data_IF_547914000455
#
_entry.id   IF_547914000455
#
_cell.length_a   1.000
_cell.length_b   1.000
_cell.length_c   1.000
_cell.angle_alpha   90.00
_cell.angle_beta   90.00
_cell.angle_gamma   90.00
#
_symmetry.space_group_name_H-M   'P 1'
#
loop_
_entity.id
_entity.type
_entity.pdbx_description
1 polymer ?
#
# COMPACT_ATOMS: atom_id res chain seq x y z
N UNK A 1 1.15 -19.43 -21.52
CA UNK A 1 1.93 -18.10 -20.86
C UNK A 1 3.53 -18.40 -21.23
N UNK A 2 4.51 -17.89 -21.23
CA UNK A 2 5.60 -17.91 -21.07
C UNK A 2 5.94 -16.75 -19.60
N UNK A 3 6.50 -17.10 -18.59
CA UNK A 3 6.37 -16.49 -17.25
C UNK A 3 8.03 -16.01 -16.59
N UNK A 4 8.60 -15.25 -17.99
CA UNK A 4 10.38 -15.28 -18.32
C UNK A 4 10.18 -13.80 -17.20
N UNK A 5 10.99 -13.82 -16.97
CA UNK A 5 11.40 -13.03 -16.05
C UNK A 5 12.03 -11.19 -16.75
N UNK A 6 11.67 -10.01 -16.75
CA UNK A 6 11.59 -8.97 -17.55
C UNK A 6 13.41 -8.35 -16.93
N UNK A 7 13.98 -8.13 -17.79
CA UNK A 7 14.95 -7.39 -17.05
C UNK A 7 15.50 -5.65 -17.90
N UNK A 8 15.73 -4.81 -16.77
CA UNK A 8 16.02 -3.13 -17.44
C UNK A 8 17.24 -3.55 -18.42
N UNK A 9 17.30 -2.57 -19.33
CA UNK A 9 17.34 -1.97 -20.80
C UNK A 9 17.40 -2.77 -21.58
N UNK A 10 17.08 -4.20 -21.34
CA UNK A 10 17.09 -5.43 -22.53
C UNK A 10 15.87 -5.91 -23.19
N UNK A 11 14.62 -6.08 -22.00
CA UNK A 11 13.63 -6.22 -21.84
C UNK A 11 12.39 -4.71 -22.52
N UNK A 12 11.45 -5.64 -23.87
CA UNK A 12 10.79 -4.55 -23.97
C UNK A 12 9.23 -4.64 -23.59
N UNK A 13 8.51 -3.77 -23.90
CA UNK A 13 7.10 -4.51 -24.15
C UNK A 13 6.45 -3.99 -25.17
N UNK A 14 4.94 -4.52 -25.62
CA UNK A 14 4.46 -4.58 -26.82
C UNK A 14 3.97 -3.01 -27.41
N UNK A 15 4.24 -1.66 -26.52
CA UNK A 15 3.66 -0.20 -26.77
C UNK A 15 2.23 -0.22 -27.24
N UNK A 16 2.04 0.28 -27.15
CA UNK A 16 -0.26 0.71 -27.76
C UNK A 16 -0.37 1.52 -28.52
N UNK A 17 -1.67 1.58 -28.86
CA UNK A 17 -2.11 2.43 -29.80
C UNK A 17 -0.88 2.54 -31.63
N UNK A 18 -0.32 3.26 -32.06
CA UNK A 18 0.94 3.72 -32.97
C UNK A 18 2.17 3.59 -32.48
N UNK A 19 2.00 3.00 -30.69
CA UNK A 19 3.72 3.66 -29.99
C UNK A 19 4.22 2.22 -30.21
N UNK A 20 5.32 2.31 -30.81
CA UNK A 20 6.10 0.90 -30.46
C UNK A 20 6.77 0.26 -29.26
N UNK A 21 7.26 -0.51 -29.52
CA UNK A 21 7.84 -1.72 -28.38
C UNK A 21 8.99 -0.41 -27.71
N UNK A 22 9.29 -0.69 -26.73
CA UNK A 22 10.28 -0.17 -25.64
C UNK A 22 10.79 -0.12 -24.60
N UNK A 23 11.83 -0.13 -23.81
CA UNK A 23 12.68 -1.08 -23.33
C UNK A 23 12.00 -0.69 -21.32
N UNK A 24 12.14 -1.45 -20.46
CA UNK A 24 12.64 -1.28 -18.96
C UNK A 24 13.62 0.00 -19.07
N UNK A 25 13.28 1.22 -17.98
CA UNK A 25 14.42 2.07 -18.04
C UNK A 25 14.81 1.71 -15.84
N UNK A 26 13.70 1.30 -15.57
CA UNK A 26 14.00 1.24 -13.81
C UNK A 26 14.02 -0.32 -13.53
N UNK A 27 14.98 -1.02 -11.94
CA UNK A 27 14.84 -2.07 -12.24
C UNK A 27 15.47 -2.36 -10.41
N UNK A 28 15.54 -3.31 -10.23
CA UNK A 28 16.25 -3.59 -8.75
C UNK A 28 17.90 -3.10 -8.95
N UNK A 29 17.82 -2.38 -7.34
CA UNK A 29 19.12 -2.04 -6.79
C UNK A 29 20.50 -2.67 -6.92
N UNK A 30 19.70 -4.05 -6.70
CA UNK A 30 20.80 -5.02 -6.11
C UNK A 30 20.52 -6.44 -6.62
N UNK A 31 19.29 -7.00 -7.18
CA UNK A 31 19.36 -8.20 -8.51
C UNK A 31 19.51 -8.39 -9.15
N UNK A 32 19.95 -8.95 -9.64
CA UNK A 32 20.40 -8.66 -11.39
C UNK A 32 20.17 -10.34 -11.65
N UNK A 33 19.78 -10.21 -13.16
CA UNK A 33 20.20 -11.55 -14.05
C UNK A 33 20.55 -11.11 -15.13
N UNK A 34 21.45 -12.36 -15.44
CA UNK A 34 22.64 -12.03 -16.85
C UNK A 34 23.43 -10.69 -16.50
N UNK A 35 23.61 -10.27 -15.46
CA UNK A 35 23.68 -9.06 -15.39
C UNK A 35 23.16 -7.74 -15.50
N UNK A 36 21.83 -7.71 -16.14
CA UNK A 36 20.96 -7.06 -15.94
C UNK A 36 19.67 -6.63 -14.51
N UNK A 37 19.89 -5.37 -14.07
CA UNK A 37 18.57 -5.19 -12.79
C UNK A 37 17.68 -5.96 -13.06
N UNK A 38 16.68 -6.52 -12.33
CA UNK A 38 15.47 -7.59 -12.61
C UNK A 38 14.36 -6.23 -12.50
N UNK A 39 13.66 -6.18 -13.14
CA UNK A 39 12.30 -5.17 -13.35
C UNK A 39 11.19 -5.70 -12.33
N UNK A 40 10.65 -5.05 -11.41
CA UNK A 40 9.61 -5.04 -10.50
C UNK A 40 7.93 -4.60 -11.00
N UNK A 41 7.20 -4.59 -10.26
CA UNK A 41 5.74 -3.47 -10.36
C UNK A 41 6.64 -2.21 -9.84
N UNK A 42 6.02 -1.61 -10.55
CA UNK A 42 5.95 0.00 -10.86
C UNK A 42 7.19 0.92 -11.06
N UNK A 43 8.24 -0.12 -11.34
CA UNK A 43 9.51 0.35 -12.36
C UNK A 43 9.09 0.83 -13.33
N UNK A 44 9.93 2.01 -14.06
CA UNK A 44 9.53 2.75 -15.23
C UNK A 44 9.81 1.89 -16.97
N UNK A 45 8.89 2.37 -17.52
CA UNK A 45 9.28 2.14 -18.86
C UNK A 45 9.97 3.54 -19.78
N UNK A 46 10.86 3.64 -20.70
CA UNK A 46 10.95 4.52 -21.80
C UNK A 46 9.81 5.37 -22.29
N UNK A 47 10.02 6.94 -21.97
CA UNK A 47 8.74 7.22 -22.83
C UNK A 47 8.78 7.29 -23.91
N UNK A 48 7.06 7.42 -24.45
CA UNK A 48 6.84 7.46 -25.39
C UNK A 48 5.58 8.45 -25.65
N UNK A 49 5.18 8.90 -27.04
CA UNK A 49 3.63 9.61 -27.43
C UNK A 49 3.61 9.04 -28.64
N UNK A 50 2.91 9.26 -29.53
CA UNK A 50 2.19 9.08 -30.75
C UNK A 50 0.82 10.28 -31.04
N UNK A 51 0.45 10.45 -32.08
CA UNK A 51 -0.91 10.97 -32.67
C UNK A 51 -2.15 11.09 -31.96
N UNK A 52 -2.22 10.04 -31.27
CA UNK A 52 -3.40 9.12 -30.31
C UNK A 52 -3.36 9.72 -29.09
N UNK A 53 -2.24 10.05 -28.53
CA UNK A 53 -1.91 10.72 -26.95
C UNK A 53 -0.51 11.23 -26.66
N UNK A 54 -0.67 12.13 -26.04
CA UNK A 54 0.56 12.84 -25.51
C UNK A 54 1.43 12.24 -24.78
N UNK A 55 2.77 12.54 -24.69
CA UNK A 55 4.18 11.63 -23.90
C UNK A 55 3.78 11.33 -22.89
N UNK A 56 4.29 10.09 -22.29
CA UNK A 56 3.97 9.71 -20.50
C UNK A 56 4.96 8.52 -20.35
N UNK A 57 4.92 7.95 -19.31
CA UNK A 57 5.56 6.74 -19.25
C UNK A 57 4.79 5.50 -18.72
N UNK A 58 5.27 4.27 -18.88
CA UNK A 58 4.38 3.10 -18.32
C UNK A 58 4.91 2.38 -17.65
N UNK A 59 4.11 1.73 -16.31
CA UNK A 59 4.57 0.78 -15.41
C UNK A 59 3.97 -0.24 -15.26
N UNK A 60 4.12 -1.25 -14.89
CA UNK A 60 3.44 -2.65 -14.62
C UNK A 60 2.54 -2.56 -13.99
N UNK A 61 1.47 -2.98 -14.14
CA UNK A 61 0.20 -2.81 -12.97
C UNK A 61 0.16 -4.01 -12.08
N UNK A 62 0.23 -4.91 -12.73
CA UNK A 62 -0.02 -6.55 -12.17
C UNK A 62 1.19 -7.67 -12.56
N UNK A 63 2.19 -8.14 -11.84
CA UNK A 63 3.52 -8.61 -11.84
C UNK A 63 2.96 -10.47 -11.23
N UNK A 64 4.44 -10.60 -10.95
CA UNK A 64 4.13 -12.25 -9.67
C UNK A 64 3.67 -11.60 -8.63
N UNK A 65 2.46 -12.54 -8.11
CA UNK A 65 1.94 -12.59 -6.68
C UNK A 65 3.05 -13.55 -5.99
N UNK A 66 4.13 -14.48 -6.60
CA UNK A 66 4.19 -15.40 -5.51
C UNK A 66 6.10 -14.80 -5.39
N UNK A 67 6.72 -14.26 -6.42
CA UNK A 67 8.23 -13.72 -6.67
C UNK A 67 8.25 -12.30 -6.36
N UNK A 68 9.13 -12.07 -5.40
CA UNK A 68 9.42 -10.82 -4.99
C UNK A 68 10.41 -10.31 -4.74
N UNK A 69 10.98 -8.77 -5.54
CA UNK A 69 12.54 -8.63 -5.14
C UNK A 69 11.81 -7.63 -4.79
N UNK A 70 13.32 -7.06 -3.68
CA UNK A 70 13.21 -5.81 -2.51
C UNK A 70 11.36 -5.30 -2.14
N UNK A 71 10.63 -6.48 -1.78
CA UNK A 71 9.78 -6.15 -1.71
C UNK A 71 8.44 -5.99 -2.45
N UNK A 72 8.86 -5.35 -3.76
CA UNK A 72 8.12 -5.68 -5.10
C UNK A 72 7.84 -6.57 -6.20
N UNK A 73 6.37 -7.26 -6.35
CA UNK A 73 6.20 -8.28 -7.39
C UNK A 73 7.37 -8.35 -8.69
N UNK A 74 8.28 -9.35 -8.82
CA UNK A 74 8.60 -9.78 -10.45
C UNK A 74 8.08 -9.72 -11.44
N UNK A 75 8.25 -8.39 -12.80
CA UNK A 75 7.67 -8.23 -13.83
C UNK A 75 8.20 -9.25 -14.76
N UNK A 76 6.88 -9.94 -15.40
CA UNK A 76 7.31 -10.70 -16.37
C UNK A 76 6.58 -10.89 -17.98
N UNK A 77 7.11 -11.52 -18.81
CA UNK A 77 6.18 -11.49 -19.98
C UNK A 77 4.75 -11.99 -19.98
N UNK A 78 4.01 -10.75 -20.37
CA UNK A 78 2.55 -11.10 -20.76
C UNK A 78 2.04 -10.12 -19.23
N UNK A 79 2.89 -9.45 -18.64
CA UNK A 79 2.01 -8.43 -18.03
C UNK A 79 1.33 -7.02 -18.31
N UNK A 80 1.03 -7.00 -17.40
CA UNK A 80 -0.19 -5.58 -17.96
C UNK A 80 0.70 -4.25 -17.43
N UNK A 81 0.49 -3.40 -18.75
CA UNK A 81 1.51 -1.90 -18.10
C UNK A 81 -0.14 -0.88 -18.22
N UNK A 82 0.16 0.01 -17.24
CA UNK A 82 -1.05 0.88 -17.05
C UNK A 82 -1.32 1.70 -18.27
N UNK A 83 -0.46 2.08 -19.42
CA UNK A 83 -1.21 2.50 -20.91
C UNK A 83 -1.49 1.73 -21.61
N UNK A 84 -1.90 0.70 -21.51
CA UNK A 84 -1.98 -0.55 -22.16
C UNK A 84 -1.41 -1.49 -22.98
N UNK A 85 -0.40 -1.76 -22.75
CA UNK A 85 0.73 -2.78 -23.62
C UNK A 85 0.77 -3.50 -22.71
N UNK A 86 1.50 -4.92 -22.87
CA UNK A 86 1.86 -5.56 -22.12
C UNK A 86 3.57 -6.15 -22.09
N UNK A 87 4.61 -6.25 -20.78
CA UNK A 87 5.45 -6.71 -21.55
C UNK A 87 5.68 -7.87 -22.48
N UNK A 88 6.85 -7.89 -23.52
CA UNK A 88 6.63 -8.77 -24.55
C UNK A 88 8.02 -9.53 -24.45
N UNK A 89 8.92 -8.81 -23.88
CA UNK A 89 10.22 -10.17 -23.90
C UNK A 89 10.68 -10.61 -22.32
N UNK A 90 11.60 -11.77 -22.17
CA UNK A 90 11.91 -11.57 -20.66
C UNK A 90 13.02 -12.83 -20.92
N UNK A 91 13.60 -12.89 -20.26
CA UNK A 91 14.94 -13.97 -19.72
C UNK A 91 14.55 -15.46 -20.03
N UNK A 92 15.17 -16.03 -21.25
CA UNK A 92 14.96 -17.51 -20.94
C UNK A 92 15.64 -18.50 -20.16
N UNK A 93 16.36 -17.75 -18.98
CA UNK A 93 17.12 -18.09 -18.15
C UNK A 93 16.22 -18.58 -17.08
N UNK A 94 15.40 -17.81 -16.40
CA UNK A 94 14.42 -17.71 -15.51
C UNK A 94 13.15 -17.48 -15.48
N UNK A 95 12.42 -18.51 -15.19
CA UNK A 95 10.93 -18.13 -15.12
C UNK A 95 10.65 -17.91 -13.44
N UNK A 96 9.27 -17.25 -13.20
CA UNK A 96 9.13 -16.43 -12.42
C UNK A 96 7.41 -17.28 -12.04
N UNK A 97 7.06 -17.89 -11.18
CA UNK A 97 6.31 -18.74 -10.90
C UNK A 97 4.59 -17.65 -10.53
N UNK A 98 4.05 -18.28 -10.16
CA UNK A 98 2.49 -17.52 -9.57
C UNK A 98 1.71 -17.08 -10.86
N UNK A 99 0.51 -16.58 -10.46
CA UNK A 99 -0.57 -15.94 -11.24
C UNK A 99 -0.42 -14.76 -11.74
N UNK A 100 -0.90 -14.09 -12.36
CA UNK A 100 -1.27 -12.41 -12.42
C UNK A 100 -1.25 -11.81 -11.43
N UNK A 101 -0.31 -11.21 -10.44
CA UNK A 101 -1.27 -10.25 -9.24
C UNK A 101 -2.54 -9.95 -9.62
N UNK A 102 -3.35 -10.64 -8.97
CA UNK A 102 -4.80 -10.46 -9.43
C UNK A 102 -5.67 -9.14 -8.57
N UNK A 103 -4.74 -8.47 -7.86
CA UNK A 103 -3.56 -8.74 -6.98
C UNK A 103 -4.49 -8.22 -5.44
N UNK A 104 -4.79 -9.31 -4.85
CA UNK A 104 -5.30 -9.10 -3.14
C UNK A 104 -4.18 -7.89 -3.36
N UNK A 105 -4.99 -6.80 -3.30
CA UNK A 105 -4.29 -5.44 -2.67
C UNK A 105 -4.03 -5.38 -1.33
N UNK A 106 -4.26 -6.45 -0.77
CA UNK A 106 -4.21 -6.88 1.15
C UNK A 106 -3.34 -7.56 1.11
N UNK A 107 -2.95 -8.35 0.26
CA UNK A 107 -2.22 -9.67 0.54
C UNK A 107 -0.91 -9.38 1.42
N UNK A 108 -0.32 -8.18 1.30
CA UNK A 108 1.09 -8.00 2.77
C UNK A 108 0.77 -8.28 3.90
N UNK A 109 -0.98 -7.87 3.91
CA UNK A 109 -1.14 -7.65 5.84
C UNK A 109 -0.85 -9.16 6.09
N UNK A 110 -1.25 -10.25 5.68
CA UNK A 110 -1.14 -11.68 5.60
C UNK A 110 0.40 -11.81 6.67
N UNK A 111 1.40 -11.00 6.10
CA UNK A 111 2.68 -11.15 6.49
C UNK A 111 3.12 -11.46 8.02
N UNK A 112 2.13 -10.53 8.35
CA UNK A 112 2.38 -9.96 10.40
C UNK A 112 1.20 -10.70 11.16
N UNK A 113 0.91 -10.98 12.22
CA UNK A 113 0.35 -10.98 13.18
C UNK A 113 0.79 -10.27 13.98
N UNK A 114 -0.57 -9.98 14.48
CA UNK A 114 -1.03 -8.63 15.14
C UNK A 114 -0.81 -8.94 16.47
N UNK A 115 -0.96 -10.60 16.70
CA UNK A 115 -1.81 -11.11 17.71
C UNK A 115 -2.79 -11.25 18.45
N UNK A 116 -3.69 -11.52 19.51
CA UNK A 116 -5.21 -11.30 20.12
C UNK A 116 -5.35 -10.24 20.20
N UNK A 117 -6.67 -9.38 19.45
CA UNK A 117 -6.71 -8.12 19.54
C UNK A 117 -8.53 -8.28 19.52
N UNK A 118 -8.64 -8.18 21.06
CA UNK A 118 -10.07 -8.14 21.41
C UNK A 118 -10.83 -6.96 21.11
N UNK A 119 -10.30 -6.04 21.16
CA UNK A 119 -10.83 -4.73 20.52
C UNK A 119 -10.81 -4.40 18.98
N UNK A 120 -10.58 -5.07 17.93
CA UNK A 120 -10.63 -5.41 16.71
C UNK A 120 -11.53 -6.58 16.28
N UNK A 121 -11.60 -7.64 17.39
CA UNK A 121 -12.64 -8.85 16.62
C UNK A 121 -14.14 -8.26 17.20
N UNK A 122 -14.03 -6.93 18.01
CA UNK A 122 -15.36 -6.52 18.15
C UNK A 122 -15.55 -5.46 17.43
N UNK A 123 -15.21 -4.99 16.88
CA UNK A 123 -15.32 -3.19 16.51
C UNK A 123 -15.12 -3.54 14.67
N UNK A 124 -14.40 -4.37 14.75
CA UNK A 124 -14.14 -4.56 12.70
C UNK A 124 -15.44 -5.29 11.91
N UNK A 125 -16.25 -6.29 12.48
CA UNK A 125 -17.57 -6.57 12.32
C UNK A 125 -19.12 -5.76 12.54
N UNK A 126 -18.50 -4.77 13.30
CA UNK A 126 -19.40 -3.83 13.56
C UNK A 126 -19.57 -2.98 12.49
N UNK A 127 -18.34 -2.21 11.71
CA UNK A 127 -17.98 -1.63 10.70
C UNK A 127 -18.02 -2.14 9.38
N UNK A 128 -18.14 -3.50 9.40
CA UNK A 128 -17.73 -3.94 7.88
C UNK A 128 -18.60 -3.52 6.81
N UNK A 129 -19.89 -3.30 7.06
CA UNK A 129 -20.99 -2.66 6.35
C UNK A 129 -20.53 -1.41 6.35
N UNK A 130 -19.80 -0.36 6.66
CA UNK A 130 -19.38 0.76 6.24
C UNK A 130 -18.14 0.47 5.74
N UNK A 131 -17.73 -0.38 6.02
CA UNK A 131 -16.26 -0.67 5.65
C UNK A 131 -16.30 -1.61 3.76
N UNK A 132 -17.64 -1.75 3.45
CA UNK A 132 -17.87 -2.07 2.50
C UNK A 132 -18.33 -1.21 1.29
N UNK A 133 -18.84 -0.40 1.52
CA UNK A 133 -19.16 1.01 1.25
C UNK A 133 -18.48 1.83 0.19
N UNK A 134 -16.94 2.05 1.16
CA UNK A 134 -15.65 2.17 1.04
C UNK A 134 -14.99 1.89 0.12
N UNK A 135 -15.18 0.50 -0.36
CA UNK A 135 -14.27 -0.55 -0.86
C UNK A 135 -13.41 0.28 -2.35
N UNK A 136 -14.57 0.58 -2.71
CA UNK A 136 -14.13 1.74 -4.09
C UNK A 136 -12.96 2.69 -3.57
N UNK A 137 -13.47 3.52 -2.58
CA UNK A 137 -12.37 4.97 -2.50
C UNK A 137 -10.76 3.82 -1.54
N UNK A 138 -11.18 3.24 -0.82
CA UNK A 138 -10.30 2.49 -0.23
C UNK A 138 -9.39 1.81 -1.98
N UNK A 139 -9.71 0.86 -2.26
CA UNK A 139 -8.69 1.01 -3.81
C UNK A 139 -7.97 2.00 -4.41
N UNK A 140 -8.77 3.15 -4.19
CA UNK A 140 -8.11 4.47 -5.23
C UNK A 140 -7.02 5.52 -4.48
N UNK A 141 -7.36 4.77 -2.75
CA UNK A 141 -6.08 5.85 -2.08
C UNK A 141 -5.04 4.76 -1.94
N UNK A 142 -5.30 3.26 -1.96
CA UNK A 142 -4.53 2.29 -1.98
C UNK A 142 -3.58 2.55 -3.16
N UNK A 143 -4.34 2.72 -4.21
CA UNK A 143 -3.19 2.96 -5.68
C UNK A 143 -2.12 4.55 -5.23
N UNK A 144 -2.94 5.62 -4.87
CA UNK A 144 -2.55 7.04 -4.96
C UNK A 144 -1.35 6.77 -3.91
N UNK A 145 -1.78 5.67 -2.79
CA UNK A 145 -0.43 6.07 -1.82
C UNK A 145 0.68 4.91 -1.57
N UNK A 146 0.35 3.68 -2.11
CA UNK A 146 1.09 2.32 -2.40
C UNK A 146 0.91 2.24 -1.18
N UNK A 147 -0.20 1.44 -0.40
CA UNK A 147 -0.95 1.20 0.69
C UNK A 147 -1.83 0.20 0.46
N UNK A 148 -1.94 -0.97 1.11
CA UNK A 148 -3.09 -1.90 0.89
C UNK A 148 -4.20 -1.23 1.74
N UNK A 149 -5.41 -1.37 0.57
CA UNK A 149 -6.54 -0.60 0.72
C UNK A 149 -7.41 -1.25 1.86
N UNK A 150 -7.40 -2.48 2.75
CA UNK A 150 -7.83 -2.68 3.80
C UNK A 150 -7.10 -1.82 4.97
N UNK A 151 -5.84 -1.71 4.83
CA UNK A 151 -5.12 -0.70 6.45
C UNK A 151 -5.65 0.58 6.20
N UNK A 152 -6.21 1.25 4.85
CA UNK A 152 -7.22 2.57 5.13
C UNK A 152 -8.20 2.56 5.61
N UNK A 153 -8.40 1.65 5.32
CA UNK A 153 -9.96 1.04 6.39
C UNK A 153 -10.06 0.67 7.82
N UNK A 154 -8.81 -0.10 8.27
CA UNK A 154 -8.13 -0.68 9.36
C UNK A 154 -8.14 0.72 9.92
N UNK A 155 -7.60 2.03 9.70
CA UNK A 155 -7.04 2.91 10.49
C UNK A 155 -8.34 3.77 11.22
N UNK A 156 -9.30 4.29 9.44
CA UNK A 156 -10.53 4.84 9.61
C UNK A 156 -11.81 4.17 10.59
N UNK A 157 -11.60 2.61 10.69
CA UNK A 157 -12.55 1.73 11.69
C UNK A 157 -11.45 2.61 12.90
N UNK A 158 -10.24 2.06 13.25
CA UNK A 158 -9.79 2.54 14.60
C UNK A 158 -9.77 4.03 14.78
N UNK A 159 -10.13 4.81 13.91
CA UNK A 159 -10.07 6.25 14.42
C UNK A 159 -10.63 6.80 14.91
N UNK A 160 -12.35 6.52 14.12
CA UNK A 160 -13.75 6.71 14.27
C UNK A 160 -14.47 6.06 13.86
N UNK A 161 -14.73 4.53 13.66
CA UNK A 161 -15.70 3.73 13.48
C UNK A 161 -16.32 4.14 11.90
N UNK A 162 -15.49 4.74 11.30
CA UNK A 162 -16.38 5.21 9.77
C UNK A 162 -17.04 6.36 10.31
N UNK A 163 -17.27 7.15 11.23
CA UNK A 163 -18.08 7.81 11.76
C UNK A 163 -18.95 7.97 13.17
N UNK A 164 -18.93 6.22 13.46
CA UNK A 164 -20.07 6.33 14.80
C UNK A 164 -19.46 6.87 16.05
N UNK A 165 -18.02 7.63 16.23
CA UNK A 165 -17.27 8.24 17.46
C UNK A 165 -17.15 9.45 16.95
N UNK A 166 -17.94 10.40 16.05
CA UNK A 166 -17.81 11.58 16.00
C UNK A 166 -19.27 11.93 16.42
N UNK A 167 -18.77 13.70 16.89
CA UNK A 167 -19.57 14.00 17.15
C UNK A 167 -20.20 14.87 16.01
N UNK A 168 -21.42 15.90 16.10
CA UNK A 168 -22.68 16.44 15.01
C UNK A 168 -21.50 17.57 14.19
N UNK A 169 -20.39 17.98 14.31
CA UNK A 169 -19.45 18.62 13.85
C UNK A 169 -18.74 18.37 12.91
N UNK A 170 -18.35 16.21 13.26
CA UNK A 170 -17.35 15.56 12.61
C UNK A 170 -15.89 15.74 13.80
N UNK A 171 -15.91 15.82 14.66
CA UNK A 171 -14.95 15.78 15.77
C UNK A 171 -14.75 14.79 16.49
N UNK A 172 -14.12 14.21 16.96
CA UNK A 172 -14.13 13.05 17.96
C UNK A 172 -14.83 13.40 19.36
N UNK A 173 -15.77 12.75 19.71
CA UNK A 173 -16.50 12.38 21.01
C UNK A 173 -15.46 12.42 22.03
N UNK A 174 -14.33 11.88 21.92
CA UNK A 174 -13.03 11.57 23.55
C UNK A 174 -12.08 12.40 22.88
N UNK A 175 -12.07 12.69 21.77
CA UNK A 175 -10.82 13.65 21.55
C UNK A 175 -11.64 14.99 20.64
N UNK A 176 -11.76 16.11 20.88
CA UNK A 176 -12.31 17.00 20.49
C UNK A 176 -11.04 17.54 19.09
N UNK A 177 -9.51 17.12 19.37
CA UNK A 177 -8.90 17.56 18.29
C UNK A 177 -8.89 16.77 17.17
N UNK A 178 -9.15 15.41 17.13
CA UNK A 178 -9.39 14.48 15.58
C UNK A 178 -10.73 15.18 14.60
N UNK A 179 -10.37 15.26 13.62
CA UNK A 179 -11.52 15.84 12.58
C UNK A 179 -11.44 14.69 11.80
N UNK A 180 -12.65 14.33 11.67
CA UNK A 180 -13.28 13.27 10.07
C UNK A 180 -13.18 11.88 10.28
N UNK A 181 -13.26 11.05 9.60
CA UNK A 181 -13.33 9.54 9.58
C UNK A 181 -12.06 8.98 10.23
N UNK A 182 -10.79 9.50 9.76
CA UNK A 182 -9.43 9.35 10.23
C UNK A 182 -8.70 10.20 11.24
N UNK A 183 -9.49 11.30 11.67
CA UNK A 183 -8.86 11.99 12.97
C UNK A 183 -8.03 12.29 12.67
N UNK A 184 -7.90 13.78 11.53
CA UNK A 184 -6.92 14.56 11.58
C UNK A 184 -6.61 15.70 12.42
N UNK A 185 -5.68 15.46 13.06
CA UNK A 185 -5.48 16.25 14.56
C UNK A 185 -5.17 17.39 13.84
N UNK A 186 -6.03 18.56 14.45
CA UNK A 186 -6.23 19.92 14.20
C UNK A 186 -5.38 20.89 14.81
N UNK A 187 -4.64 20.38 15.93
CA UNK A 187 -3.48 20.88 16.44
C UNK A 187 -2.20 21.25 15.68
N UNK A 188 -1.90 19.91 14.80
CA UNK A 188 -0.77 19.87 13.95
C UNK A 188 -0.87 20.03 12.24
N UNK A 189 -2.62 19.87 11.89
CA UNK A 189 -2.71 20.23 10.85
C UNK A 189 -4.40 21.12 10.68
N UNK A 190 -4.46 21.37 9.38
CA UNK A 190 -5.96 22.02 9.21
C UNK A 190 -6.41 21.27 8.13
N UNK A 191 -8.07 20.64 8.97
CA UNK A 191 -8.31 19.94 8.63
C UNK A 191 -9.36 20.24 6.94
N UNK A 192 -9.14 19.40 6.09
CA UNK A 192 -9.72 20.05 4.95
C UNK A 192 -10.72 18.91 4.68
N UNK A 193 -11.89 19.66 3.39
CA UNK A 193 -12.98 18.89 3.19
C UNK A 193 -13.87 18.26 4.57
N UNK A 194 -15.40 17.72 3.87
CA UNK A 194 -16.25 17.57 5.21
C UNK A 194 -15.51 16.07 5.61
N UNK A 195 -16.05 15.75 6.43
CA UNK A 195 -15.64 15.03 7.55
C UNK A 195 -15.63 13.47 7.07
N UNK A 196 -16.08 13.12 5.84
CA UNK A 196 -16.05 12.17 5.71
C UNK A 196 -15.79 11.97 3.75
N UNK A 197 -15.73 13.29 3.46
CA UNK A 197 -15.14 13.17 2.52
C UNK A 197 -14.00 12.76 1.76
N UNK A 198 -13.85 12.46 -0.04
CA UNK A 198 -12.38 12.14 -0.52
C UNK A 198 -11.48 13.23 0.08
N UNK A 199 -11.38 14.46 0.18
CA UNK A 199 -10.22 15.27 0.36
C UNK A 199 -9.61 15.20 1.64
N UNK A 200 -10.95 14.57 2.59
CA UNK A 200 -10.53 14.50 4.13
C UNK A 200 -9.14 13.22 3.70
N UNK A 201 -10.67 11.95 3.77
CA UNK A 201 -9.63 10.92 3.01
C UNK A 201 -8.03 10.83 2.61
N UNK A 202 -7.94 11.95 1.86
CA UNK A 202 -6.40 12.19 0.61
C UNK A 202 -5.64 12.87 1.77
N UNK A 203 -6.02 13.65 2.56
CA UNK A 203 -5.34 14.57 3.96
C UNK A 203 -4.64 13.24 4.18
N UNK A 204 -5.26 12.90 5.14
CA UNK A 204 -5.09 11.61 6.45
C UNK A 204 -4.06 10.78 5.53
N UNK A 205 -4.33 9.93 4.36
CA UNK A 205 -3.47 9.34 3.75
C UNK A 205 -2.37 9.89 3.43
N UNK A 206 -2.35 10.91 2.82
CA UNK A 206 -1.01 11.84 2.61
C UNK A 206 0.12 12.38 3.55
N UNK A 207 -1.07 11.79 5.31
CA UNK A 207 0.14 12.26 6.08
C UNK A 207 0.65 10.77 6.19
N UNK A 208 -0.17 9.90 6.27
CA UNK A 208 -0.08 8.48 6.66
C UNK A 208 1.88 7.79 5.40
N UNK A 209 1.32 8.60 4.53
CA UNK A 209 2.77 8.03 3.68
C UNK A 209 3.99 9.26 3.87
N UNK A 210 3.89 10.11 4.38
CA UNK A 210 4.64 10.75 4.50
C UNK A 210 5.67 10.29 5.69
N UNK A 211 4.80 9.92 7.02
CA UNK A 211 5.94 8.69 7.77
C UNK A 211 6.09 7.50 7.21
N UNK A 212 5.54 6.63 6.22
CA UNK A 212 5.73 5.99 5.41
C UNK A 212 7.07 5.78 4.73
N UNK A 213 7.65 7.24 4.62
CA UNK A 213 8.39 7.82 3.40
C UNK A 213 9.63 7.85 4.38
N UNK A 214 9.42 8.43 5.80
CA UNK A 214 10.51 8.54 6.37
C UNK A 214 10.88 7.13 7.43
N UNK A 215 9.96 6.32 7.40
CA UNK A 215 10.33 5.41 7.78
C UNK A 215 10.97 4.28 6.99
N UNK A 216 10.80 4.23 5.95
CA UNK A 216 11.59 3.46 4.43
C UNK A 216 12.95 4.24 3.90
N UNK A 217 12.88 5.35 4.35
CA UNK A 217 14.19 6.32 4.05
C UNK A 217 14.92 5.54 5.41
N UNK A 218 15.11 5.48 6.51
CA UNK A 218 15.10 5.35 8.28
C UNK A 218 16.21 3.81 7.92
N UNK A 219 15.37 3.24 7.43
CA UNK A 219 14.90 1.51 7.16
C UNK A 219 14.51 1.07 6.12
N UNK A 220 15.71 1.39 4.86
CA UNK A 220 15.60 0.67 3.88
C UNK A 220 15.51 -1.18 3.77
N UNK A 221 16.02 -1.68 4.73
CA UNK A 221 16.49 -2.85 5.09
C UNK A 221 15.09 -3.87 5.60
N UNK A 222 13.75 -2.96 6.10
CA UNK A 222 13.15 -3.46 6.99
C UNK A 222 12.49 -4.05 5.63
N UNK A 223 11.63 -5.51 5.69
CA UNK A 223 10.45 -5.65 4.84
C UNK A 223 9.43 -4.53 5.22
N UNK A 224 8.56 -4.65 4.34
CA UNK A 224 7.76 -3.69 3.44
C UNK A 224 6.40 -4.12 4.83
N UNK A 225 5.94 -4.92 4.88
CA UNK A 225 5.21 -4.98 6.16
C UNK A 225 5.59 -4.56 7.42
N UNK A 226 6.83 -4.50 7.90
CA UNK A 226 7.42 -4.24 8.93
C UNK A 226 7.28 -2.22 9.02
N UNK A 227 7.78 -1.56 7.69
CA UNK A 227 8.00 -0.28 7.37
C UNK A 227 6.17 0.43 7.85
N UNK A 228 5.37 -0.77 6.97
CA UNK A 228 3.88 -0.31 7.05
C UNK A 228 3.37 -0.51 8.20
N UNK A 229 3.93 -1.22 9.39
CA UNK A 229 3.15 -1.37 11.28
C UNK A 229 3.61 -0.04 11.78
N UNK A 230 4.62 0.14 11.34
CA UNK A 230 5.99 1.35 11.74
C UNK A 230 5.16 2.39 11.60
N UNK A 231 4.87 2.77 10.64
CA UNK A 231 3.86 3.51 10.02
C UNK A 231 2.68 3.96 10.59
N UNK A 232 2.08 2.55 10.97
CA UNK A 232 1.10 2.44 11.80
C UNK A 232 0.79 3.29 12.80
N UNK A 233 1.97 2.31 14.10
CA UNK A 233 2.28 3.36 14.66
C UNK A 233 2.21 4.69 15.39
N UNK A 234 2.90 4.99 14.04
CA UNK A 234 3.68 6.72 13.53
C UNK A 234 2.63 7.33 13.42
N UNK A 235 1.51 7.36 12.60
CA UNK A 235 0.20 7.86 12.61
C UNK A 235 -0.02 8.53 13.77
N UNK A 236 -0.36 7.49 15.01
CA UNK A 236 -1.24 7.52 16.10
C UNK A 236 -0.08 8.97 17.19
N UNK A 237 1.18 8.63 17.27
CA UNK A 237 1.97 8.96 18.16
C UNK A 237 3.06 10.03 17.53
N UNK A 238 3.01 9.89 16.31
CA UNK A 238 4.32 10.76 15.77
C UNK A 238 5.55 9.96 15.53
N UNK A 239 5.78 9.70 14.13
CA UNK A 239 7.35 9.32 13.73
C UNK A 239 8.73 9.95 14.75
N UNK A 240 8.33 10.15 15.33
CA UNK A 240 9.50 10.51 16.83
C UNK A 240 9.77 8.97 17.98
N UNK A 241 8.43 8.65 18.08
CA UNK A 241 8.50 7.48 18.70
C UNK A 241 8.34 6.61 18.20
N UNK A 242 7.94 6.45 17.05
CA UNK A 242 7.98 4.76 15.83
C UNK A 242 9.31 4.30 15.67
N UNK A 243 10.52 3.62 17.18
CA UNK A 243 11.60 3.59 16.80
C UNK A 243 11.52 1.94 16.94
N UNK A 244 11.02 1.11 16.77
CA UNK A 244 11.23 -0.10 17.55
C UNK A 244 10.76 -0.88 16.29
N UNK A 245 12.02 -1.88 15.60
CA UNK A 245 11.39 -2.86 14.45
C UNK A 245 9.98 -3.97 15.43
N UNK A 246 9.42 -4.36 14.28
CA UNK A 246 8.54 -5.05 14.43
C UNK A 246 8.87 -6.55 13.80
N UNK A 247 10.44 -6.72 14.10
CA UNK A 247 11.10 -7.92 13.77
C UNK A 247 9.97 -9.46 14.11
N UNK A 248 9.24 -9.19 15.61
CA UNK A 248 8.43 -10.61 15.72
C UNK A 248 7.88 -9.87 16.62
N UNK A 249 6.53 -10.73 17.14
CA UNK A 249 5.56 -10.45 18.22
C UNK A 249 5.81 -9.66 19.37
N UNK A 250 6.67 -9.71 19.97
CA UNK A 250 7.44 -8.71 21.03
C UNK A 250 7.78 -7.57 20.62
N UNK A 251 8.26 -7.77 19.66
CA UNK A 251 9.07 -6.25 19.12
C UNK A 251 8.20 -5.34 18.17
N UNK A 252 6.81 -6.38 18.23
CA UNK A 252 5.64 -5.45 17.44
C UNK A 252 4.56 -4.82 18.73
N UNK A 253 4.86 -5.50 19.33
CA UNK A 253 4.61 -5.41 21.37
C UNK A 253 4.83 -3.69 21.70
N UNK A 254 6.52 -3.57 21.10
CA UNK A 254 7.13 -2.17 21.87
C UNK A 254 6.94 -2.30 21.01
N UNK A 255 6.86 -1.57 19.60
CA UNK A 255 6.46 -0.73 18.67
C UNK A 255 5.52 0.01 19.21
N UNK A 256 4.09 -0.31 19.75
CA UNK A 256 2.98 0.16 20.01
C UNK A 256 3.66 1.10 21.25
N UNK A 257 4.35 0.74 22.60
CA UNK A 257 4.47 1.04 23.70
C UNK A 257 4.27 3.09 23.57
N UNK A 258 3.48 3.43 23.91
CA UNK A 258 3.02 4.87 24.24
C UNK A 258 2.01 5.04 23.34
N UNK A 259 1.54 4.30 22.34
CA UNK A 259 0.47 4.33 21.35
C UNK A 259 -1.03 4.20 22.49
N UNK A 260 -2.02 5.17 21.96
CA UNK A 260 -3.57 4.99 22.40
C UNK A 260 -3.76 3.44 22.57
N UNK A 261 -3.54 3.03 24.02
CA UNK A 261 -4.13 1.97 24.53
C UNK A 261 -2.77 0.71 24.39
N UNK A 262 -1.43 1.15 24.08
CA UNK A 262 -0.26 0.38 23.87
C UNK A 262 -0.35 -0.84 22.68
N UNK A 263 -1.34 -0.62 21.39
CA UNK A 263 -1.59 -1.59 20.91
C UNK A 263 -2.37 -1.23 19.73
N UNK A 264 -1.62 0.32 19.45
CA UNK A 264 -2.50 1.17 18.54
C UNK A 264 -2.28 0.46 16.60
N UNK A 265 -1.00 0.22 16.34
CA UNK A 265 -0.47 -0.59 15.13
C UNK A 265 -1.34 -1.94 14.82
N UNK A 266 -1.53 -2.86 15.70
CA UNK A 266 -1.65 -4.06 15.64
C UNK A 266 -3.06 -3.98 15.92
N UNK A 267 -3.53 -3.29 16.50
CA UNK A 267 -5.20 -3.10 16.27
C UNK A 267 -5.85 -3.03 15.00
N UNK A 268 -5.21 -1.78 14.71
CA UNK A 268 -5.13 -1.03 12.88
C UNK A 268 -5.34 -2.64 12.23
N UNK A 269 -4.32 -2.93 12.86
CA UNK A 269 -3.62 -4.20 11.88
C UNK A 269 -4.73 -5.55 11.67
N UNK A 270 -4.98 -6.03 12.57
CA UNK A 270 -6.07 -7.06 12.87
C UNK A 270 -7.46 -6.27 11.98
N UNK A 271 -7.65 -5.47 12.35
CA UNK A 271 -9.43 -4.76 11.64
C UNK A 271 -8.95 -4.82 10.07
N UNK A 272 -7.58 -4.33 9.87
CA UNK A 272 -7.35 -4.55 8.34
C UNK A 272 -7.46 -5.90 7.72
N UNK A 273 -6.70 -7.22 7.91
CA UNK A 273 -6.66 -8.39 7.88
C UNK A 273 -8.42 -8.82 8.17
N UNK A 274 -9.19 -8.49 8.88
CA UNK A 274 -10.63 -8.68 9.25
C UNK A 274 -11.55 -7.99 7.60
N UNK A 275 -11.00 -6.96 7.15
CA UNK A 275 -11.70 -6.30 5.99
C UNK A 275 -11.15 -7.01 4.54
N UNK A 276 -9.94 -7.60 4.47
CA UNK A 276 -9.04 -8.03 3.29
C UNK A 276 -9.96 -9.35 3.40
N UNK A 277 -9.98 -9.78 4.47
CA UNK A 277 -11.10 -11.47 4.24
C UNK A 277 -12.19 -11.19 4.05
N UNK A 278 -13.06 -10.43 4.75
CA UNK A 278 -14.15 -10.87 4.84
C UNK A 278 -15.33 -9.64 3.69
N UNK A 279 -14.31 -8.54 2.96
CA UNK A 279 -14.86 -7.49 2.08
C UNK A 279 -14.73 -7.80 0.49
N UNK A 280 -15.85 -7.67 -0.21
CA UNK A 280 -15.74 -8.26 -1.38
C UNK A 280 -14.75 -6.65 -2.24
N UNK A 281 -13.18 -7.40 -2.06
CA UNK A 281 -12.19 -6.64 -3.23
C UNK A 281 -12.40 -6.23 -4.75
#
# INVERSE_FOLDING_TARGET
MTLLVARKDVDICTGHDACPPRKAVEGSPDVFLEGYAVVRQGDLWESHGCPAHPPHQGRVLQASDEVIVNGLPVVRVGDPLDCGGNVQTGCEALYAGGKLSSANPNAILSRMDPGEMPRATEEAPLDAARAQELVPLAKELGEQYGIPPALALGIASRESGFGRHLDENGYGKYDSNGYGMFQVDKQYHTPTGDPYSRAHAEQAMGIFRNDLDRVAAAHPDWPREQQLATATAAYNFGYGNARTQPADAAGWARLDDGTSGDDYSRDVWARAQYFADNLEW
#
